data_IF_177296218552
#
_entry.id   IF_177296218552
#
_cell.length_a   1.000
_cell.length_b   1.000
_cell.length_c   1.000
_cell.angle_alpha   90.00
_cell.angle_beta   90.00
_cell.angle_gamma   90.00
#
_symmetry.space_group_name_H-M   'P 1'
#
loop_
_entity.id
_entity.type
_entity.pdbx_description
1 polymer ?
#
# COMPACT_ATOMS: atom_id res chain seq x y z
N UNK A 1 32.25 -35.29 0.82
CA UNK A 1 30.80 -35.94 0.30
C UNK A 1 30.44 -34.61 0.74
N UNK A 2 29.83 -33.26 0.40
CA UNK A 2 28.94 -32.71 1.07
C UNK A 2 27.54 -32.53 0.64
N UNK A 3 26.84 -32.73 1.33
CA UNK A 3 25.25 -33.35 0.90
C UNK A 3 24.83 -31.57 1.13
N UNK A 4 24.57 -31.05 -0.05
CA UNK A 4 23.81 -29.89 0.05
C UNK A 4 22.22 -30.14 0.07
N UNK A 5 21.74 -30.07 1.23
CA UNK A 5 20.13 -30.51 1.28
C UNK A 5 19.56 -28.64 0.72
N UNK A 6 18.77 -28.79 -0.23
CA UNK A 6 17.75 -27.88 -0.46
C UNK A 6 17.11 -27.23 0.55
N UNK A 7 17.52 -25.91 0.58
CA UNK A 7 16.71 -24.99 1.87
C UNK A 7 15.17 -25.19 1.06
N UNK A 8 14.39 -25.64 2.45
CA UNK A 8 12.84 -25.38 2.42
C UNK A 8 12.44 -24.12 1.94
N UNK A 9 12.22 -23.33 1.17
CA UNK A 9 11.25 -22.28 0.69
C UNK A 9 10.88 -21.85 1.91
N UNK A 10 10.53 -20.69 2.25
CA UNK A 10 9.53 -20.56 3.49
C UNK A 10 8.23 -20.80 3.46
N UNK A 11 7.43 -20.85 4.30
CA UNK A 11 5.63 -21.22 4.10
C UNK A 11 5.28 -19.86 3.74
N UNK A 12 3.91 -19.88 3.34
CA UNK A 12 3.60 -18.63 3.47
C UNK A 12 2.80 -17.84 4.47
N UNK A 13 2.89 -18.29 5.80
CA UNK A 13 2.83 -18.01 7.35
C UNK A 13 3.88 -17.39 7.63
N UNK A 14 5.32 -18.16 7.56
CA UNK A 14 6.76 -17.43 7.69
C UNK A 14 7.05 -16.19 6.90
N UNK A 15 6.70 -16.00 5.71
CA UNK A 15 6.65 -14.87 4.77
C UNK A 15 5.51 -13.65 5.32
N UNK A 16 4.65 -13.65 5.78
CA UNK A 16 3.69 -13.27 6.41
C UNK A 16 4.09 -12.70 7.90
N UNK A 17 4.54 -13.67 8.80
CA UNK A 17 5.28 -13.72 10.02
C UNK A 17 6.35 -12.32 9.81
N UNK A 18 7.46 -12.49 8.72
CA UNK A 18 8.08 -11.58 8.58
C UNK A 18 7.86 -10.38 8.41
N UNK A 19 6.40 -10.32 7.08
CA UNK A 19 6.16 -9.18 7.12
C UNK A 19 5.73 -8.50 8.34
N UNK A 20 5.31 -8.57 9.42
CA UNK A 20 5.12 -8.33 11.00
C UNK A 20 5.93 -7.40 11.32
N UNK A 21 7.91 -7.88 11.07
CA UNK A 21 8.86 -7.04 11.38
C UNK A 21 9.13 -6.72 10.51
N UNK A 22 8.62 -5.14 9.75
CA UNK A 22 9.04 -4.17 9.38
C UNK A 22 10.52 -3.68 9.75
N UNK A 23 11.62 -3.74 9.65
CA UNK A 23 12.43 -3.13 10.34
C UNK A 23 12.19 -1.74 10.83
N UNK A 24 12.28 -1.30 11.91
CA UNK A 24 12.32 0.07 11.88
C UNK A 24 13.33 1.27 11.07
N UNK A 25 12.09 2.13 10.47
CA UNK A 25 12.64 3.40 9.70
C UNK A 25 13.89 3.84 10.04
N UNK A 26 14.52 3.99 8.93
CA UNK A 26 16.63 4.35 9.58
C UNK A 26 15.91 5.85 10.20
N UNK A 27 16.72 6.65 11.44
CA UNK A 27 16.54 8.06 12.45
C UNK A 27 15.63 8.88 10.88
N UNK A 28 14.73 9.40 11.59
CA UNK A 28 13.83 10.03 10.80
C UNK A 28 14.62 11.74 10.74
N UNK A 29 14.10 12.50 9.55
CA UNK A 29 14.53 14.16 9.44
C UNK A 29 13.84 14.22 10.97
N UNK A 30 14.40 15.27 11.67
CA UNK A 30 13.98 15.72 12.94
C UNK A 30 13.17 16.71 12.71
N UNK A 31 12.34 15.74 14.13
CA UNK A 31 11.22 15.03 14.78
C UNK A 31 10.49 16.31 15.04
N UNK A 32 9.28 16.28 14.08
CA UNK A 32 8.34 17.42 14.02
C UNK A 32 8.12 17.46 15.19
N UNK A 33 7.59 18.70 15.67
CA UNK A 33 6.56 18.48 17.35
C UNK A 33 5.65 17.72 16.89
N UNK A 34 5.52 16.41 17.44
CA UNK A 34 4.50 15.42 17.66
C UNK A 34 3.47 15.88 18.75
N UNK A 35 3.73 17.24 19.66
CA UNK A 35 2.41 17.49 20.24
C UNK A 35 1.78 18.75 19.42
N UNK A 36 1.92 19.05 18.52
CA UNK A 36 1.39 19.62 17.32
C UNK A 36 0.77 19.13 16.18
N UNK A 37 1.03 18.06 15.95
CA UNK A 37 0.34 17.04 15.68
C UNK A 37 -1.54 16.27 16.09
N UNK A 38 -0.84 15.88 17.66
CA UNK A 38 -1.61 15.45 18.44
C UNK A 38 -2.89 16.27 18.36
N UNK A 39 -2.69 17.81 18.78
CA UNK A 39 -3.37 18.70 18.88
C UNK A 39 -4.67 18.96 17.56
N UNK A 40 -4.25 18.66 16.48
CA UNK A 40 -4.50 18.51 15.42
C UNK A 40 -5.81 17.32 15.11
N UNK A 41 -5.45 15.91 15.48
CA UNK A 41 -6.09 15.08 15.66
C UNK A 41 -6.97 15.35 16.63
N UNK A 42 -6.72 16.39 17.96
CA UNK A 42 -8.02 16.04 18.82
C UNK A 42 -8.77 17.18 18.64
N UNK A 43 -8.68 18.08 17.84
CA UNK A 43 -9.73 19.22 16.92
C UNK A 43 -10.46 18.35 15.72
N UNK A 44 -9.76 17.49 15.06
CA UNK A 44 -10.08 16.56 13.77
C UNK A 44 -11.43 15.89 14.86
N UNK A 45 -10.92 14.96 16.22
CA UNK A 45 -11.86 14.21 16.58
C UNK A 45 -12.85 14.48 17.08
N UNK A 46 -13.15 16.28 17.63
CA UNK A 46 -14.05 17.33 18.20
C UNK A 46 -14.59 17.23 17.23
N UNK A 47 -15.01 17.81 15.83
CA UNK A 47 -15.15 18.13 14.56
C UNK A 47 -16.15 16.96 14.07
N UNK A 48 -15.50 15.57 14.15
CA UNK A 48 -16.55 14.37 14.32
C UNK A 48 -17.69 14.15 15.28
N UNK A 49 -17.23 14.02 16.28
CA UNK A 49 -18.17 13.96 17.74
C UNK A 49 -19.05 15.34 17.61
N UNK A 50 -19.37 16.26 16.84
CA UNK A 50 -19.95 17.26 16.69
C UNK A 50 -20.65 16.93 15.53
N UNK A 51 -19.99 16.64 14.42
CA UNK A 51 -21.04 16.14 13.45
C UNK A 51 -22.25 14.70 13.64
N UNK A 52 -21.38 13.79 14.00
CA UNK A 52 -22.03 12.72 14.31
C UNK A 52 -22.12 12.05 16.00
N UNK A 53 -22.46 12.70 16.60
CA UNK A 53 -22.38 12.71 18.15
C UNK A 53 -23.52 11.42 18.47
N UNK A 54 -24.67 11.84 17.38
CA UNK A 54 -25.95 10.79 17.86
C UNK A 54 -25.80 9.46 17.51
N UNK A 55 -25.21 9.14 16.28
CA UNK A 55 -24.90 7.79 15.59
C UNK A 55 -22.86 7.29 15.96
N UNK A 56 -22.32 7.89 16.64
CA UNK A 56 -20.97 7.84 16.06
C UNK A 56 -20.72 6.36 16.80
N UNK A 57 -19.95 5.87 16.83
CA UNK A 57 -19.20 3.85 16.88
C UNK A 57 -18.10 3.92 17.36
N UNK A 58 -17.21 4.29 16.10
CA UNK A 58 -16.08 4.62 16.93
C UNK A 58 -15.27 5.93 15.85
N UNK A 59 -14.21 6.29 16.61
CA UNK A 59 -13.10 6.66 15.11
C UNK A 59 -11.84 6.12 15.59
N UNK A 60 -11.06 6.22 14.45
CA UNK A 60 -9.81 5.47 14.76
C UNK A 60 -9.19 5.97 13.15
N UNK A 61 -7.58 6.79 13.77
CA UNK A 61 -6.97 7.22 13.60
C UNK A 61 -5.86 5.87 12.44
N UNK A 62 -5.87 6.74 11.52
CA UNK A 62 -5.10 5.45 10.51
C UNK A 62 -4.07 6.40 9.49
N UNK A 63 -3.05 5.81 8.57
CA UNK A 63 -2.45 6.29 7.76
C UNK A 63 -1.25 6.47 8.38
N UNK A 64 0.09 7.66 8.07
CA UNK A 64 1.05 7.84 8.54
C UNK A 64 0.68 8.11 10.38
N UNK A 65 0.03 8.85 10.46
CA UNK A 65 -0.14 8.94 12.04
C UNK A 65 -0.38 8.20 13.35
N UNK A 66 -0.96 6.65 13.01
CA UNK A 66 -0.95 6.16 13.50
C UNK A 66 -0.12 5.02 13.58
N UNK A 67 0.83 5.12 12.91
CA UNK A 67 2.12 4.51 12.72
C UNK A 67 3.04 5.01 12.91
N UNK A 68 2.53 6.23 13.56
CA UNK A 68 4.02 7.69 14.46
C UNK A 68 4.95 8.02 13.27
N UNK A 69 4.78 7.88 12.08
CA UNK A 69 5.28 8.15 10.77
C UNK A 69 4.87 9.57 10.66
N UNK A 70 4.77 10.47 11.63
CA UNK A 70 4.22 11.93 10.95
C UNK A 70 5.50 12.51 9.87
N UNK A 71 5.18 13.55 8.89
CA UNK A 71 5.95 14.32 8.39
C UNK A 71 5.07 15.62 8.29
N UNK A 72 6.09 17.08 7.97
CA UNK A 72 5.12 18.06 7.88
C UNK A 72 4.36 17.84 7.13
N UNK A 73 3.95 17.30 6.07
CA UNK A 73 3.27 17.09 4.93
C UNK A 73 1.95 16.15 5.13
N UNK A 74 2.08 15.37 6.21
CA UNK A 74 0.92 14.47 6.71
C UNK A 74 -0.38 14.85 7.03
N UNK A 75 -1.19 14.25 6.65
CA UNK A 75 -2.73 15.09 6.81
C UNK A 75 -2.38 13.82 8.09
N UNK A 76 -3.83 14.06 8.61
CA UNK A 76 -4.92 13.46 9.61
C UNK A 76 -6.02 12.71 9.25
N UNK A 77 -5.50 10.90 9.18
CA UNK A 77 -6.80 10.50 8.19
C UNK A 77 -7.36 9.74 9.43
N UNK A 78 -8.81 9.66 9.04
CA UNK A 78 -9.87 9.47 10.25
C UNK A 78 -10.67 8.43 9.38
N UNK A 79 -10.63 7.44 9.65
CA UNK A 79 -12.44 6.74 9.41
C UNK A 79 -13.12 6.51 10.95
N UNK A 80 -14.40 7.57 10.86
CA UNK A 80 -15.40 7.22 11.61
C UNK A 80 -16.38 6.40 11.39
N UNK A 81 -16.74 5.50 12.00
CA UNK A 81 -17.58 4.35 12.00
C UNK A 81 -18.93 4.68 12.87
N UNK A 82 -19.85 4.47 11.92
CA UNK A 82 -21.48 5.19 12.41
C UNK A 82 -22.38 4.10 12.60
N UNK A 83 -23.64 4.28 13.13
CA UNK A 83 -24.63 3.37 12.88
C UNK A 83 -25.23 3.54 11.70
N UNK A 84 -25.80 2.70 11.05
CA UNK A 84 -26.68 2.58 9.36
C UNK A 84 -26.14 2.52 8.74
N UNK A 85 -26.48 3.03 7.85
CA UNK A 85 -25.82 3.19 6.46
C UNK A 85 -24.92 4.60 6.57
N UNK A 86 -23.72 4.30 5.81
CA UNK A 86 -23.58 6.23 5.80
C UNK A 86 -22.37 6.21 4.61
N UNK A 87 -22.26 7.13 3.52
CA UNK A 87 -21.31 7.42 2.69
C UNK A 87 -21.05 9.10 2.91
N UNK A 88 -19.72 9.09 3.30
CA UNK A 88 -19.40 10.50 2.99
C UNK A 88 -17.71 10.79 3.56
N UNK A 89 -17.23 11.73 2.98
CA UNK A 89 -16.33 12.13 2.58
C UNK A 89 -15.97 13.34 2.72
N UNK A 90 -14.95 13.37 3.92
CA UNK A 90 -15.03 15.27 4.49
C UNK A 90 -13.23 15.73 4.43
N UNK A 91 -13.23 16.98 3.90
CA UNK A 91 -11.74 16.75 4.14
C UNK A 91 -11.70 18.53 4.61
N UNK A 92 -11.20 18.83 5.70
CA UNK A 92 -11.71 20.14 6.53
C UNK A 92 -9.75 20.63 6.97
N UNK A 93 -9.64 21.53 6.75
CA UNK A 93 -8.66 22.30 7.15
C UNK A 93 -8.38 22.52 8.58
N UNK A 94 -7.45 22.44 9.21
CA UNK A 94 -6.80 22.31 10.80
C UNK A 94 -5.59 22.74 10.87
N UNK A 95 -5.78 24.54 11.60
CA UNK A 95 -4.03 24.80 11.44
C UNK A 95 -3.62 24.78 9.70
N UNK A 96 -2.51 23.98 10.08
CA UNK A 96 -1.65 24.03 8.58
C UNK A 96 -2.10 22.60 8.05
N UNK A 97 -2.67 22.04 8.44
CA UNK A 97 -2.77 20.38 8.07
C UNK A 97 -4.28 20.35 7.92
N UNK A 98 -4.19 19.32 6.39
CA UNK A 98 -5.68 18.51 6.04
C UNK A 98 -5.71 17.23 7.17
N UNK A 99 -7.39 17.48 7.45
CA UNK A 99 -7.44 16.21 7.96
C UNK A 99 -9.01 15.30 6.90
N UNK A 100 -8.57 14.84 6.57
CA UNK A 100 -9.49 13.65 5.20
C UNK A 100 -10.30 12.73 6.56
N UNK A 101 -11.50 12.79 6.17
CA UNK A 101 -12.46 12.33 7.68
C UNK A 101 -13.17 11.18 6.31
N UNK A 102 -13.36 9.73 6.92
CA UNK A 102 -14.22 8.87 6.17
C UNK A 102 -15.17 8.58 6.63
N UNK A 103 -16.54 8.73 6.65
CA UNK A 103 -17.74 7.99 7.61
C UNK A 103 -18.04 7.14 6.75
N UNK A 104 -18.45 5.80 7.75
CA UNK A 104 -18.70 4.53 7.41
C UNK A 104 -19.22 4.17 7.95
N UNK A 105 -20.94 2.94 7.58
CA UNK A 105 -21.39 2.19 8.42
C UNK A 105 -20.30 1.18 8.89
N UNK A 106 -20.45 0.71 10.20
CA UNK A 106 -19.72 -0.21 11.00
C UNK A 106 -19.76 -1.46 10.62
N UNK A 107 -21.14 -2.12 10.04
CA UNK A 107 -21.51 -3.06 9.61
C UNK A 107 -20.78 -3.23 8.17
N UNK A 108 -20.98 -2.49 7.40
CA UNK A 108 -20.40 -2.08 5.59
C UNK A 108 -18.73 -2.47 5.54
N UNK A 109 -18.17 -1.83 7.15
CA UNK A 109 -16.57 -2.05 6.78
C UNK A 109 -16.80 -3.36 7.15
N UNK A 110 -17.44 -3.85 8.50
CA UNK A 110 -17.12 -5.30 8.77
C UNK A 110 -17.48 -6.35 7.61
N UNK A 111 -18.38 -5.89 6.12
CA UNK A 111 -18.63 -7.13 5.54
C UNK A 111 -18.00 -6.92 4.36
N UNK A 112 -16.83 -5.32 3.86
CA UNK A 112 -16.21 -5.56 3.36
C UNK A 112 -14.64 -5.95 3.48
N UNK A 113 -14.22 -6.22 4.80
CA UNK A 113 -12.69 -6.04 5.38
C UNK A 113 -12.61 -7.53 5.20
N UNK A 114 -12.85 -8.79 4.83
CA UNK A 114 -12.80 -10.22 3.85
C UNK A 114 -12.14 -9.74 2.68
N UNK A 115 -12.87 -9.11 2.04
CA UNK A 115 -12.76 -8.46 0.44
C UNK A 115 -11.75 -7.64 -0.15
N UNK A 116 -11.40 -6.73 1.06
CA UNK A 116 -10.98 -5.33 0.39
C UNK A 116 -9.36 -5.57 0.47
N UNK A 117 -8.80 -4.94 -0.58
CA UNK A 117 -7.07 -5.25 -0.87
C UNK A 117 -6.61 -3.86 -0.11
N UNK A 118 -7.63 -2.94 0.85
CA UNK A 118 -6.54 -1.86 1.15
C UNK A 118 -7.06 -2.25 2.94
N UNK A 119 -8.47 -2.08 3.39
CA UNK A 119 -9.21 -2.26 4.60
C UNK A 119 -7.68 -2.90 5.51
N UNK A 120 -7.71 -3.93 5.33
CA UNK A 120 -6.71 -4.89 6.33
C UNK A 120 -4.77 -4.36 6.57
N UNK A 121 -4.43 -3.69 5.69
CA UNK A 121 -3.34 -3.11 5.65
C UNK A 121 -3.63 -1.86 6.16
N UNK A 122 -4.56 -0.79 6.07
CA UNK A 122 -4.99 0.28 6.58
C UNK A 122 -5.62 0.36 8.64
N UNK A 123 -6.00 -0.48 8.43
CA UNK A 123 -6.89 -1.06 9.86
C UNK A 123 -5.96 -1.47 11.01
N UNK A 124 -4.90 -2.26 10.76
CA UNK A 124 -4.48 -3.20 11.23
C UNK A 124 -3.03 -2.51 12.29
N UNK A 125 -2.95 -1.26 11.98
CA UNK A 125 -2.17 -0.29 12.83
C UNK A 125 -2.84 1.01 13.37
N UNK A 126 -4.21 0.61 13.05
CA UNK A 126 -5.22 1.61 13.08
C UNK A 126 -5.53 2.20 15.05
N UNK A 127 -5.04 3.96 15.44
CA UNK A 127 -5.06 4.00 16.91
C UNK A 127 -6.45 4.49 17.22
N UNK A 128 -7.29 4.19 17.78
CA UNK A 128 -8.77 4.21 18.61
C UNK A 128 -8.34 5.51 18.97
N UNK A 129 -9.18 6.66 18.40
CA UNK A 129 -9.58 7.60 19.51
C UNK A 129 -10.71 7.69 20.17
N UNK A 130 -12.09 7.06 19.34
CA UNK A 130 -13.15 7.21 19.99
C UNK A 130 -13.69 5.03 20.05
N UNK A 131 -14.67 4.79 20.95
CA UNK A 131 -14.96 3.68 20.92
C UNK A 131 -16.25 3.41 21.38
N UNK A 132 -17.25 2.97 20.95
CA UNK A 132 -18.31 2.75 21.79
C UNK A 132 -18.24 1.30 21.84
N UNK A 133 -18.46 0.58 22.67
CA UNK A 133 -18.66 -1.13 23.05
C UNK A 133 -17.24 -1.69 22.37
N UNK A 134 -16.24 -1.06 22.05
CA UNK A 134 -15.38 -2.09 21.61
C UNK A 134 -15.24 -2.36 20.28
N UNK A 135 -16.27 -1.68 19.21
CA UNK A 135 -16.99 -1.93 17.89
C UNK A 135 -15.35 -1.27 16.95
N UNK A 136 -14.55 -0.59 17.39
CA UNK A 136 -13.49 -0.35 16.92
C UNK A 136 -12.57 -1.35 16.99
N UNK A 137 -12.15 -1.59 18.18
CA UNK A 137 -10.83 -2.22 18.64
C UNK A 137 -11.32 -3.94 18.07
N UNK A 138 -12.50 -4.46 17.61
CA UNK A 138 -12.71 -5.68 17.62
C UNK A 138 -12.49 -5.70 15.92
N UNK A 139 -12.97 -4.69 14.88
CA UNK A 139 -12.66 -4.51 13.41
C UNK A 139 -11.09 -4.08 13.67
N UNK A 140 -10.40 -3.95 14.74
CA UNK A 140 -8.70 -3.46 13.84
C UNK A 140 -8.46 -5.59 14.48
N UNK A 141 -8.79 -5.55 15.52
CA UNK A 141 -8.00 -7.13 15.43
C UNK A 141 -8.76 -8.10 14.44
N UNK A 142 -10.15 -7.87 14.07
CA UNK A 142 -10.11 -9.22 12.32
C UNK A 142 -9.38 -8.44 11.24
N UNK A 143 -9.32 -6.77 11.31
CA UNK A 143 -7.97 -6.53 10.54
C UNK A 143 -6.82 -7.10 10.25
N UNK A 144 -6.08 -7.34 11.85
CA UNK A 144 -5.07 -8.25 12.08
C UNK A 144 -4.98 -9.43 11.62
N UNK A 145 -6.22 -10.03 11.57
CA UNK A 145 -6.37 -11.88 11.67
C UNK A 145 -6.07 -12.06 9.86
N UNK A 146 -7.28 -10.94 9.35
CA UNK A 146 -7.18 -10.77 8.00
C UNK A 146 -6.13 -10.63 7.17
N UNK A 147 -4.98 -9.58 7.75
CA UNK A 147 -3.86 -9.32 7.04
C UNK A 147 -2.71 -10.12 6.91
N UNK A 148 -2.60 -10.98 7.86
CA UNK A 148 -1.77 -12.51 8.46
C UNK A 148 -2.03 -13.06 7.34
N UNK A 149 -3.37 -13.71 7.03
CA UNK A 149 -3.98 -14.69 5.55
C UNK A 149 -3.37 -14.03 4.55
N UNK A 150 -2.80 -13.31 4.17
CA UNK A 150 -2.76 -12.18 3.00
C UNK A 150 -3.58 -12.13 1.92
N UNK A 151 -3.49 -11.12 0.70
CA UNK A 151 -4.66 -10.98 -0.27
C UNK A 151 -4.77 -12.45 -0.66
N UNK A 152 -5.84 -12.50 -1.46
CA UNK A 152 -6.65 -13.83 -2.33
C UNK A 152 -5.36 -13.67 -3.50
N UNK A 153 -4.67 -14.76 -3.70
CA UNK A 153 -4.05 -15.68 -4.54
C UNK A 153 -4.23 -14.75 -6.00
N UNK A 154 -3.64 -14.22 -6.96
CA UNK A 154 -3.83 -13.91 -8.12
C UNK A 154 -4.06 -14.97 -9.43
N UNK A 155 -5.21 -15.05 -10.03
CA UNK A 155 -5.33 -16.39 -10.67
C UNK A 155 -4.50 -16.04 -11.93
N UNK A 156 -4.67 -17.66 -12.56
CA UNK A 156 -3.34 -17.16 -13.83
C UNK A 156 -3.87 -15.86 -15.15
N UNK A 157 -5.09 -15.58 -15.61
CA UNK A 157 -5.38 -14.56 -15.77
C UNK A 157 -5.45 -13.08 -15.99
N UNK A 158 -5.42 -13.15 -14.48
CA UNK A 158 -4.91 -12.20 -13.63
C UNK A 158 -3.55 -11.31 -13.88
N UNK A 159 -2.23 -12.88 -14.14
CA UNK A 159 -1.15 -12.51 -13.58
C UNK A 159 -0.85 -12.15 -15.22
N UNK A 160 -1.55 -13.15 -15.96
CA UNK A 160 -1.21 -12.75 -17.38
C UNK A 160 -1.74 -11.01 -17.90
N UNK A 161 -2.26 -10.78 -17.76
CA UNK A 161 -3.13 -9.10 -17.75
C UNK A 161 -2.41 -8.65 -17.28
N UNK A 162 -1.97 -8.30 -15.85
CA UNK A 162 -0.67 -7.36 -15.40
C UNK A 162 0.70 -7.95 -16.28
N UNK A 163 1.13 -8.71 -16.77
CA UNK A 163 2.41 -9.03 -17.62
C UNK A 163 2.15 -8.06 -18.89
N UNK A 164 0.46 -8.50 -19.34
CA UNK A 164 0.54 -7.63 -20.57
C UNK A 164 0.37 -6.29 -20.48
N UNK A 165 -0.09 -5.69 -19.48
CA UNK A 165 -0.24 -4.19 -18.91
C UNK A 165 1.19 -3.72 -18.77
N UNK A 166 2.59 -4.59 -18.48
CA UNK A 166 3.81 -3.66 -18.16
C UNK A 166 4.23 -4.04 -19.78
N UNK A 167 4.03 -5.09 -19.98
CA UNK A 167 4.92 -4.84 -21.61
C UNK A 167 4.16 -4.12 -22.95
N UNK A 168 3.02 -3.20 -22.01
CA UNK A 168 1.99 -2.34 -22.93
C UNK A 168 2.67 -0.96 -22.88
N UNK A 169 3.07 -0.70 -21.87
CA UNK A 169 3.45 0.64 -20.97
C UNK A 169 5.05 0.40 -21.85
N UNK A 170 5.62 -0.57 -21.98
CA UNK A 170 7.28 -0.41 -21.97
C UNK A 170 7.06 -0.19 -23.96
N UNK A 171 6.50 -1.57 -24.06
CA UNK A 171 6.54 -1.13 -25.81
C UNK A 171 5.52 0.51 -26.36
N UNK A 172 4.71 0.81 -25.43
CA UNK A 172 4.28 2.24 -25.89
C UNK A 172 5.78 3.26 -25.45
N UNK A 173 6.61 3.29 -24.66
CA UNK A 173 7.37 4.09 -24.35
C UNK A 173 8.69 4.29 -25.65
N UNK A 174 8.60 3.00 -25.63
CA UNK A 174 10.09 2.73 -26.72
C UNK A 174 9.39 3.04 -28.27
N UNK A 175 8.02 3.15 -28.49
CA UNK A 175 7.49 3.88 -29.74
C UNK A 175 7.57 4.98 -29.69
N UNK A 176 7.49 5.63 -28.78
CA UNK A 176 7.85 7.13 -28.74
C UNK A 176 9.14 7.58 -27.87
N UNK A 177 10.14 6.84 -28.32
CA UNK A 177 11.61 7.25 -27.37
C UNK A 177 12.22 8.50 -28.09
N UNK A 178 11.62 9.46 -29.04
CA UNK A 178 12.04 10.48 -29.98
C UNK A 178 11.32 11.77 -29.19
N UNK A 179 10.55 11.20 -27.95
CA UNK A 179 9.77 11.77 -27.46
C UNK A 179 10.16 12.06 -26.09
N UNK A 180 11.08 12.37 -25.45
CA UNK A 180 11.54 11.80 -24.15
C UNK A 180 10.79 12.29 -23.12
N UNK A 181 9.49 13.45 -23.04
CA UNK A 181 8.83 14.03 -22.18
C UNK A 181 7.54 12.54 -22.23
N UNK A 182 7.06 11.94 -23.31
CA UNK A 182 5.88 11.27 -23.54
C UNK A 182 6.11 9.89 -22.94
N UNK A 183 7.45 9.18 -23.47
CA UNK A 183 8.13 8.53 -23.23
C UNK A 183 8.18 8.03 -21.21
N UNK A 184 9.06 9.11 -21.07
CA UNK A 184 9.06 9.08 -19.36
C UNK A 184 7.82 9.08 -18.99
N UNK A 185 7.16 9.57 -19.11
CA UNK A 185 5.34 9.63 -18.76
C UNK A 185 4.75 7.91 -18.99
N UNK A 186 4.41 7.39 -19.71
CA UNK A 186 4.73 5.90 -19.52
C UNK A 186 5.30 5.22 -19.18
N UNK A 187 6.65 5.63 -18.85
CA UNK A 187 7.81 4.70 -18.03
C UNK A 187 6.85 4.62 -16.78
N UNK A 188 6.61 5.92 -16.19
CA UNK A 188 5.92 5.56 -14.71
C UNK A 188 4.55 5.37 -14.68
N UNK A 189 3.76 5.27 -15.28
CA UNK A 189 2.55 4.09 -15.78
C UNK A 189 2.95 2.77 -15.77
N UNK A 190 4.00 2.31 -16.92
CA UNK A 190 4.84 1.16 -16.44
C UNK A 190 4.91 0.55 -14.97
N UNK A 191 5.92 1.28 -14.40
CA UNK A 191 6.17 1.41 -13.00
C UNK A 191 5.56 1.07 -12.07
N UNK A 192 4.03 2.00 -11.94
CA UNK A 192 3.11 1.79 -11.38
C UNK A 192 2.71 0.68 -11.50
N UNK A 193 2.32 -0.11 -12.15
CA UNK A 193 1.57 -1.69 -12.87
C UNK A 193 2.80 -2.55 -12.61
N UNK A 194 4.07 -2.45 -12.46
CA UNK A 194 4.85 -3.33 -12.32
C UNK A 194 5.10 -3.27 -10.79
N UNK A 195 4.93 -2.48 -9.84
CA UNK A 195 4.97 -2.07 -8.55
C UNK A 195 3.28 -2.81 -8.05
N UNK A 196 2.23 -3.03 -8.40
CA UNK A 196 1.02 -3.79 -8.21
C UNK A 196 1.25 -5.07 -8.65
N UNK A 197 1.90 -5.63 -9.96
CA UNK A 197 2.13 -6.85 -10.25
C UNK A 197 3.32 -7.42 -9.51
N UNK A 198 4.38 -6.67 -8.94
CA UNK A 198 5.19 -7.42 -7.94
C UNK A 198 4.43 -7.48 -6.14
N UNK A 199 3.61 -6.71 -5.93
CA UNK A 199 3.04 -7.74 -4.76
C UNK A 199 1.59 -8.40 -4.90
N UNK A 200 1.27 -8.00 -5.92
CA UNK A 200 0.40 -9.01 -6.24
C UNK A 200 0.51 -10.25 -6.89
N UNK A 201 1.95 -10.83 -7.03
CA UNK A 201 1.88 -11.86 -7.28
C UNK A 201 2.55 -12.53 -6.44
N UNK A 202 3.79 -11.80 -5.72
CA UNK A 202 4.03 -12.68 -4.35
C UNK A 202 3.11 -12.87 -3.21
N UNK A 203 1.93 -12.32 -3.62
CA UNK A 203 0.50 -12.51 -2.47
C UNK A 203 0.91 -11.74 -1.51
N UNK A 204 1.71 -10.34 -1.57
CA UNK A 204 1.82 -9.42 -0.16
C UNK A 204 0.63 -8.28 -0.68
N UNK A 205 0.54 -7.84 0.27
CA UNK A 205 -0.67 -6.50 0.71
C UNK A 205 0.35 -5.55 0.00
N UNK A 206 0.03 -4.51 -0.69
CA UNK A 206 0.48 -2.75 -0.83
C UNK A 206 0.80 -2.34 0.34
N UNK A 207 2.24 -1.68 -0.03
CA UNK A 207 2.62 -1.23 1.40
C UNK A 207 2.41 0.55 1.18
N UNK A 208 2.56 1.02 2.32
CA UNK A 208 2.72 2.84 1.21
C UNK A 208 3.52 3.37 0.67
N UNK A 209 3.62 4.48 -0.33
CA UNK A 209 4.54 4.32 -1.23
C UNK A 209 6.02 4.88 -1.17
N UNK A 210 5.95 5.00 0.66
CA UNK A 210 7.18 5.64 0.88
C UNK A 210 8.39 4.64 1.13
N UNK A 211 7.52 3.61 1.26
CA UNK A 211 8.41 2.03 1.51
C UNK A 211 8.34 1.53 0.52
N UNK A 212 7.91 1.53 -0.56
CA UNK A 212 8.00 0.48 -1.70
C UNK A 212 9.23 0.16 -2.28
N UNK A 213 10.00 1.67 -2.55
CA UNK A 213 11.70 0.97 -2.98
C UNK A 213 12.26 0.00 -1.93
N UNK A 214 12.08 0.43 -0.60
CA UNK A 214 12.54 -0.32 0.36
C UNK A 214 12.41 -1.84 0.36
N UNK A 215 10.90 -1.78 0.59
CA UNK A 215 10.49 -3.43 0.28
C UNK A 215 10.54 -3.72 -0.60
N UNK A 216 10.48 -3.94 -1.63
CA UNK A 216 11.20 -4.55 -3.01
C UNK A 216 12.23 -5.18 -2.43
N UNK A 217 13.48 -3.75 -2.17
CA UNK A 217 14.95 -4.55 -2.26
C UNK A 217 15.41 -5.59 -1.40
N UNK A 218 14.15 -5.52 0.51
CA UNK A 218 14.19 -6.61 1.17
C UNK A 218 13.53 -7.85 0.60
N UNK A 219 12.58 -8.18 -0.29
CA UNK A 219 12.35 -9.56 -0.57
C UNK A 219 12.83 -9.94 -1.66
N UNK A 220 13.65 -8.73 -2.48
CA UNK A 220 14.36 -9.60 -3.69
C UNK A 220 15.11 -8.61 -4.12
N UNK A 221 16.23 -8.67 -3.93
CA UNK A 221 17.43 -7.46 -3.44
C UNK A 221 17.46 -6.87 -5.56
N UNK A 222 17.27 -8.64 -6.28
CA UNK A 222 17.84 -8.04 -7.61
C UNK A 222 16.79 -7.34 -8.45
N UNK A 223 15.34 -7.65 -8.30
CA UNK A 223 14.36 -6.48 -8.91
C UNK A 223 14.77 -4.71 -7.38
N UNK A 224 14.94 -5.21 -6.33
CA UNK A 224 14.90 -4.26 -5.93
C UNK A 224 16.60 -3.12 -6.24
N UNK A 225 17.55 -3.85 -6.80
CA UNK A 225 18.87 -2.42 -7.54
C UNK A 225 18.11 -2.61 -8.55
N UNK A 226 17.50 -3.06 -9.35
CA UNK A 226 16.90 -2.93 -10.88
C UNK A 226 15.53 -1.79 -10.73
N UNK A 227 15.48 -1.74 -10.30
CA UNK A 227 13.63 -1.05 -9.30
C UNK A 227 14.58 0.11 -8.97
N UNK A 228 15.70 0.51 -7.96
CA UNK A 228 16.07 1.35 -7.98
C UNK A 228 16.96 2.61 -8.80
N UNK A 229 17.62 1.63 -9.69
CA UNK A 229 18.09 2.12 -11.23
C UNK A 229 16.96 2.87 -11.95
N UNK A 230 15.75 1.96 -11.87
CA UNK A 230 15.40 3.06 -12.97
C UNK A 230 14.56 4.19 -12.14
N UNK A 231 14.68 4.02 -10.95
CA UNK A 231 13.70 5.67 -10.79
C UNK A 231 15.24 6.61 -10.65
N UNK A 232 15.91 6.15 -10.17
CA UNK A 232 17.49 7.00 -10.04
C UNK A 232 17.64 7.82 -11.60
N UNK A 233 17.60 6.90 -12.81
CA UNK A 233 18.09 7.07 -14.19
C UNK A 233 18.30 8.09 -14.85
N UNK A 234 19.33 8.69 -15.13
CA UNK A 234 19.98 10.18 -15.33
C UNK A 234 19.00 10.11 -17.08
N UNK A 235 19.12 8.92 -17.94
CA UNK A 235 18.38 9.30 -18.89
C UNK A 235 17.53 8.00 -19.53
N UNK A 236 16.30 8.77 -20.59
CA UNK A 236 16.05 7.80 -21.23
C UNK A 236 16.36 6.55 -21.58
N UNK A 237 17.28 6.13 -22.31
CA UNK A 237 17.85 5.15 -22.38
C UNK A 237 18.26 3.83 -21.25
N UNK A 238 18.83 4.47 -20.11
CA UNK A 238 18.74 4.12 -18.94
C UNK A 238 17.96 3.23 -17.88
N UNK A 239 16.68 4.02 -18.29
CA UNK A 239 15.24 3.86 -17.72
C UNK A 239 14.58 2.69 -18.55
N UNK A 240 14.77 2.63 -19.95
CA UNK A 240 14.33 1.88 -20.65
C UNK A 240 14.53 0.94 -20.42
N UNK A 241 16.23 0.36 -20.40
CA UNK A 241 16.81 -0.69 -20.17
C UNK A 241 16.49 -1.44 -18.96
N UNK A 242 16.59 -0.34 -17.66
CA UNK A 242 16.07 -0.85 -16.42
C UNK A 242 14.67 -1.65 -16.77
N UNK A 243 13.74 -1.09 -17.40
CA UNK A 243 12.25 -1.45 -17.81
C UNK A 243 12.40 -2.70 -18.22
N UNK A 244 12.79 -2.83 -19.36
CA UNK A 244 12.97 -3.97 -20.13
C UNK A 244 13.81 -5.51 -19.39
N UNK A 245 14.28 -4.99 -18.06
CA UNK A 245 14.82 -5.99 -17.20
C UNK A 245 14.68 -6.31 -16.43
N UNK A 246 13.65 -5.64 -16.21
CA UNK A 246 12.54 -6.09 -14.89
C UNK A 246 11.39 -6.70 -15.34
N UNK A 247 10.61 -6.64 -16.64
CA UNK A 247 9.90 -7.39 -17.32
C UNK A 247 10.16 -9.03 -17.00
N UNK A 248 11.34 -9.60 -17.41
CA UNK A 248 11.43 -11.28 -17.64
C UNK A 248 11.35 -11.62 -16.35
N UNK A 249 12.71 -10.78 -14.90
CA UNK A 249 12.91 -11.34 -14.09
C UNK A 249 11.27 -11.49 -13.04
N UNK A 250 10.25 -10.02 -13.01
CA UNK A 250 9.01 -10.18 -12.68
C UNK A 250 8.43 -11.47 -12.88
N UNK A 251 7.74 -11.29 -14.13
CA UNK A 251 6.86 -12.66 -15.07
C UNK A 251 7.33 -13.75 -15.31
N UNK A 252 8.75 -14.22 -14.52
CA UNK A 252 9.25 -15.36 -14.84
C UNK A 252 8.52 -16.47 -15.14
N UNK A 253 7.66 -17.02 -14.36
CA UNK A 253 7.23 -18.00 -13.92
C UNK A 253 5.16 -17.56 -14.72
N UNK A 254 4.84 -16.49 -15.03
CA UNK A 254 3.93 -16.27 -15.76
C UNK A 254 3.77 -16.89 -17.04
N UNK A 255 2.51 -17.88 -17.64
CA UNK A 255 2.75 -17.50 -19.11
C UNK A 255 2.36 -16.44 -20.08
N UNK A 256 2.90 -16.13 -21.30
CA UNK A 256 2.27 -15.55 -22.50
C UNK A 256 1.13 -15.61 -22.53
N UNK A 257 0.29 -14.66 -22.74
CA UNK A 257 -1.06 -14.70 -23.66
C UNK A 257 -1.48 -16.01 -24.61
N UNK A 258 -2.03 -16.42 -24.59
CA UNK A 258 -2.28 -17.48 -25.97
C UNK A 258 -2.46 -16.85 -27.17
N UNK A 259 -1.68 -17.02 -27.70
CA UNK A 259 -1.53 -16.67 -29.50
C UNK A 259 -2.84 -17.15 -30.20
N UNK A 260 -3.43 -16.84 -31.06
CA UNK A 260 -4.70 -17.28 -31.75
C UNK A 260 -3.86 -16.76 -33.10
N UNK A 261 -4.15 -17.78 -34.09
CA UNK A 261 -3.46 -17.59 -35.16
C UNK A 261 -4.45 -17.54 -36.03
#
# INVERSE_FOLDING_TARGET
>A
MDTNTPGTLPTREELNAELLEVPEPPEQPEAINEPAYEDVVTVALRHVRGRRGGDLVSVILVGSGARRAVTAHSDVDLIALVKGEAEGHEIVRIADRLADIRYRGHKEVEEELPYSARLPSLLRKGRILYDHDGIGANLIERANQRFRQGPPPASTNEQIRMKAGCLHWLGKAQDVADKPATANYLLMLFFDDFVNAFFRLRGLWLTPPVDVPRFITSRDAILGDLAGRFLTASTLAERLNCARDLVPLLFKDVPNPARID
#
